data_IF_111750143191
#
_entry.id   IF_111750143191
#
_cell.length_a   1.000
_cell.length_b   1.000
_cell.length_c   1.000
_cell.angle_alpha   90.00
_cell.angle_beta   90.00
_cell.angle_gamma   90.00
#
_symmetry.space_group_name_H-M   'P 1'
#
loop_
_entity.id
_entity.type
_entity.pdbx_description
1 polymer ?
#
# COMPACT_ATOMS: atom_id res chain seq x y z
N UNK A 1 2.25 -10.97 12.63
CA UNK A 1 0.93 -10.47 13.08
C UNK A 1 -0.38 -11.13 12.35
N UNK A 2 -1.87 -10.85 12.64
CA UNK A 2 -3.48 -11.14 11.72
C UNK A 2 -2.62 -10.66 10.57
N UNK A 3 -3.21 -11.47 9.47
CA UNK A 3 -3.06 -11.36 7.53
C UNK A 3 -4.29 -10.32 7.54
N UNK A 4 -5.22 -10.27 7.87
CA UNK A 4 -6.19 -9.38 7.75
C UNK A 4 -5.84 -7.93 8.79
N UNK A 5 -5.25 -7.97 9.72
CA UNK A 5 -5.04 -6.75 10.09
C UNK A 5 -3.52 -6.04 9.65
N UNK A 6 -3.02 -6.62 8.87
CA UNK A 6 -2.03 -6.61 7.71
C UNK A 6 -2.52 -5.59 6.67
N UNK A 7 -3.10 -6.37 5.81
CA UNK A 7 -3.67 -5.90 4.77
C UNK A 7 -4.62 -4.65 4.92
N UNK A 8 -5.51 -4.47 6.04
CA UNK A 8 -6.02 -3.78 6.83
C UNK A 8 -5.29 -2.23 6.61
N UNK A 9 -4.46 -2.61 7.51
CA UNK A 9 -3.41 -1.47 7.48
C UNK A 9 -2.45 -0.81 6.80
N UNK A 10 -2.23 -1.85 5.69
CA UNK A 10 -1.27 -1.39 4.45
C UNK A 10 -2.15 -0.48 3.97
N UNK A 11 -3.50 -0.99 3.28
CA UNK A 11 -4.44 -0.39 2.51
C UNK A 11 -4.75 1.44 3.88
N UNK A 12 -4.78 1.30 4.92
CA UNK A 12 -5.24 2.32 5.61
C UNK A 12 -3.79 3.60 5.02
N UNK A 13 -2.86 3.01 5.08
CA UNK A 13 -1.41 3.57 5.38
C UNK A 13 -1.84 4.32 3.50
N UNK A 14 -1.57 3.67 2.87
CA UNK A 14 -1.56 4.11 0.94
C UNK A 14 -2.82 4.36 0.81
N UNK A 15 -4.07 4.32 1.83
CA UNK A 15 -5.26 5.54 1.28
C UNK A 15 -5.31 7.03 2.31
N UNK A 16 -4.24 7.05 2.97
CA UNK A 16 -4.26 7.81 4.02
C UNK A 16 -3.20 8.91 3.48
N UNK A 17 -2.04 7.99 2.95
CA UNK A 17 -0.92 8.78 1.86
C UNK A 17 -1.66 9.44 0.55
N UNK A 18 -2.50 8.68 0.07
CA UNK A 18 -2.87 8.87 -1.25
C UNK A 18 -3.97 10.26 -1.29
N UNK A 19 -4.86 10.17 0.03
CA UNK A 19 -5.47 11.43 0.69
C UNK A 19 -4.24 12.60 0.72
N UNK A 20 -3.18 12.30 1.36
CA UNK A 20 -2.09 13.73 2.02
C UNK A 20 -1.82 13.89 1.09
N UNK A 21 -1.03 13.14 -0.18
CA UNK A 21 -0.33 13.49 -1.57
C UNK A 21 -1.73 14.89 -2.16
N UNK A 22 -2.82 13.92 -2.51
CA UNK A 22 -3.76 14.88 -2.92
C UNK A 22 -3.85 16.45 -2.09
N UNK A 23 -4.34 16.20 -1.33
CA UNK A 23 -4.10 17.69 -0.17
C UNK A 23 -3.29 18.42 -0.36
N UNK A 24 -2.27 18.30 -0.33
CA UNK A 24 -0.88 18.88 0.24
C UNK A 24 -0.58 19.28 -1.47
N UNK A 25 -0.94 18.54 -2.87
CA UNK A 25 -0.99 19.32 -4.05
C UNK A 25 -1.43 20.23 -4.41
N UNK A 26 -3.42 20.20 -3.70
CA UNK A 26 -4.52 21.52 -3.79
C UNK A 26 -4.21 22.54 -2.89
N UNK A 27 -3.24 22.57 -1.74
CA UNK A 27 -2.47 23.24 -1.10
C UNK A 27 -1.22 24.35 -1.73
N UNK A 28 -1.10 23.63 -2.27
CA UNK A 28 0.29 24.02 -2.98
C UNK A 28 0.80 24.51 -3.99
N UNK A 29 -0.84 24.47 -4.59
CA UNK A 29 -0.99 24.71 -6.16
C UNK A 29 -0.23 23.76 -7.28
N UNK A 30 0.12 22.59 -6.72
CA UNK A 30 1.30 21.93 -7.54
C UNK A 30 -0.14 21.04 -8.15
N UNK A 31 0.09 20.64 -8.98
CA UNK A 31 -0.27 19.36 -9.63
C UNK A 31 0.28 17.55 -9.17
N UNK A 32 -0.68 17.01 -8.25
CA UNK A 32 -0.45 15.64 -7.78
C UNK A 32 -0.07 14.45 -9.18
N UNK A 33 -0.25 14.94 -10.39
CA UNK A 33 0.03 13.97 -11.44
C UNK A 33 -0.36 12.45 -11.22
N UNK A 34 0.04 11.46 -11.39
CA UNK A 34 -0.04 10.46 -11.09
C UNK A 34 0.24 9.62 -9.77
N UNK A 35 0.76 10.63 -9.01
CA UNK A 35 1.52 10.20 -7.98
C UNK A 35 0.37 9.38 -6.79
N UNK A 36 -1.23 9.81 -6.16
CA UNK A 36 -2.01 8.89 -5.74
C UNK A 36 -2.40 7.61 -6.18
N UNK A 37 -2.34 7.44 -7.46
CA UNK A 37 -2.62 6.29 -7.92
C UNK A 37 -0.91 5.16 -7.81
N UNK A 38 -0.04 5.66 -8.15
CA UNK A 38 0.92 4.88 -7.83
C UNK A 38 1.29 4.43 -6.43
N UNK A 39 0.78 5.52 -5.12
CA UNK A 39 0.93 4.98 -3.93
C UNK A 39 -0.21 4.05 -3.70
N UNK A 40 -1.52 3.99 -4.06
CA UNK A 40 -2.40 2.78 -4.16
C UNK A 40 -1.64 1.51 -4.71
N UNK A 41 -1.17 1.16 -5.81
CA UNK A 41 -0.59 0.16 -6.84
C UNK A 41 0.36 -0.42 -5.58
N UNK A 42 1.37 0.39 -5.18
CA UNK A 42 2.39 -0.18 -4.11
C UNK A 42 1.85 -0.49 -2.88
N UNK A 43 0.67 0.08 -2.51
CA UNK A 43 0.07 -0.86 -1.18
C UNK A 43 -0.21 -2.12 -2.03
N UNK A 44 -1.18 -1.96 -2.98
CA UNK A 44 -1.46 -3.59 -3.77
C UNK A 44 -0.49 -4.48 -3.57
N UNK A 45 0.69 -3.90 -4.29
CA UNK A 45 2.29 -4.94 -4.37
C UNK A 45 2.85 -5.10 -2.94
N UNK A 46 2.63 -4.34 -2.13
CA UNK A 46 2.86 -4.87 -1.03
C UNK A 46 1.68 -6.31 -0.35
N UNK A 47 0.59 -5.93 -0.66
CA UNK A 47 -0.36 -6.97 -0.25
C UNK A 47 0.12 -8.13 -0.66
N UNK A 48 0.22 -8.49 -1.90
CA UNK A 48 0.69 -9.36 -3.08
C UNK A 48 2.38 -10.08 -2.31
N UNK A 49 2.88 -9.34 -2.32
CA UNK A 49 4.32 -9.35 -1.68
C UNK A 49 4.17 -10.47 -0.58
N UNK A 50 3.44 -9.67 0.31
CA UNK A 50 2.95 -10.69 1.75
C UNK A 50 2.68 -11.63 2.02
N UNK A 51 1.45 -11.92 0.80
CA UNK A 51 1.01 -13.55 0.32
C UNK A 51 1.51 -14.66 -0.38
N UNK A 52 2.34 -14.20 -1.27
CA UNK A 52 3.43 -14.96 -1.98
C UNK A 52 4.91 -15.44 -1.23
N UNK A 53 5.09 -14.03 -0.25
CA UNK A 53 6.50 -14.20 0.84
C UNK A 53 5.42 -15.71 1.91
N UNK A 54 4.61 -15.52 1.93
CA UNK A 54 4.50 -16.32 3.12
C UNK A 54 4.05 -17.88 3.03
N UNK A 55 3.43 -17.56 1.47
CA UNK A 55 3.07 -18.92 0.93
C UNK A 55 4.40 -19.84 0.64
N UNK A 56 5.60 -19.03 0.05
CA UNK A 56 6.84 -19.58 -0.25
C UNK A 56 8.00 -19.87 1.22
N UNK A 57 7.49 -18.95 2.45
CA UNK A 57 8.07 -19.54 3.63
C UNK A 57 7.63 -20.73 3.86
N UNK A 58 6.19 -21.07 3.94
CA UNK A 58 5.51 -22.41 4.49
C UNK A 58 5.86 -23.59 3.64
N UNK A 59 5.98 -23.42 2.18
CA UNK A 59 6.27 -24.66 1.02
C UNK A 59 7.82 -25.08 1.22
N UNK A 60 8.70 -24.22 1.65
CA UNK A 60 10.49 -24.41 2.27
C UNK A 60 10.12 -25.47 3.85
N UNK A 61 9.40 -25.37 4.12
CA UNK A 61 9.29 -26.25 5.81
C UNK A 61 9.18 -27.41 5.82
N UNK A 62 8.53 -28.48 4.47
CA UNK A 62 8.73 -29.40 4.77
C UNK A 62 9.51 -29.93 3.95
#
# INVERSE_FOLDING_TARGET
>A
MDPQAFVVATFAAHVGFAIFVTAHASLTDRDAGPWPFVTLAFGLAGIAAYFFYDETSDSDAH
#
